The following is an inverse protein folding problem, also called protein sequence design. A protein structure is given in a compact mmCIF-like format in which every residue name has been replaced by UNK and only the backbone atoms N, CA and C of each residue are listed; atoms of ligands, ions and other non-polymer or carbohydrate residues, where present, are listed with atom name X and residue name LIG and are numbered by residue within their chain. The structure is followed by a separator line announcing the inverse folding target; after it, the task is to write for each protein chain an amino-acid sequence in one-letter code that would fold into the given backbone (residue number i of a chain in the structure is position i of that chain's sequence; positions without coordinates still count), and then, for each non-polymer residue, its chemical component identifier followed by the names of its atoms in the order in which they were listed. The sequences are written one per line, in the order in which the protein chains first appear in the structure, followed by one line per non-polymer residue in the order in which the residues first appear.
data_IF_560661395223
#
_entry.id   IF_560661395223
#
_cell.length_a   1.000
_cell.length_b   1.000
_cell.length_c   1.000
_cell.angle_alpha   90.00
_cell.angle_beta   90.00
_cell.angle_gamma   90.00
#
_symmetry.space_group_name_H-M   'P 1'
#
loop_
_entity.id
_entity.type
_entity.pdbx_description
1 polymer ?
#
# COMPACT_ATOMS: atom_id res chain seq x y z
N UNK A 1 -2.11 -3.03 6.53
CA UNK A 1 -1.24 -3.51 5.43
C UNK A 1 -1.38 -5.10 5.13
N UNK A 2 -1.61 -5.12 3.51
CA UNK A 2 -1.79 -6.90 3.40
C UNK A 2 -0.12 -7.48 3.98
N UNK A 3 0.30 -7.78 4.84
CA UNK A 3 1.27 -8.92 5.53
C UNK A 3 0.79 -10.02 4.15
N UNK A 4 2.08 -9.96 3.39
CA UNK A 4 2.32 -11.06 2.40
C UNK A 4 1.41 -11.83 1.69
N UNK A 5 0.25 -11.23 0.72
CA UNK A 5 -0.62 -11.59 -0.14
C UNK A 5 -0.18 -11.26 -1.49
N UNK A 6 0.40 -12.79 -2.14
CA UNK A 6 0.12 -12.75 -3.79
C UNK A 6 -1.21 -13.49 -4.16
N UNK A 7 -1.95 -12.46 -4.38
CA UNK A 7 -3.18 -13.06 -4.62
C UNK A 7 -3.00 -13.12 -6.04
N UNK A 8 -3.35 -14.53 -6.58
CA UNK A 8 -3.27 -15.60 -7.95
C UNK A 8 -4.87 -15.10 -8.22
N UNK A 9 -5.47 -14.94 -9.06
CA UNK A 9 -6.81 -15.32 -9.42
C UNK A 9 -6.91 -15.95 -10.84
N UNK A 10 -7.31 -17.75 -10.87
CA UNK A 10 -8.00 -18.05 -12.05
C UNK A 10 -9.29 -18.24 -12.69
N UNK A 11 -9.47 -17.51 -13.62
CA UNK A 11 -10.94 -17.69 -14.40
C UNK A 11 -11.10 -19.48 -14.93
N UNK A 12 -12.14 -19.38 -14.22
CA UNK A 12 -12.79 -20.82 -14.69
C UNK A 12 -14.26 -20.32 -15.75
N UNK A 13 -14.20 -21.26 -16.91
CA UNK A 13 -15.03 -20.95 -17.50
C UNK A 13 -15.71 -22.22 -17.43
N UNK A 14 -16.97 -22.28 -16.62
CA UNK A 14 -18.21 -23.15 -16.79
C UNK A 14 -19.10 -22.36 -16.37
N UNK A 15 -19.79 -22.85 -18.07
CA UNK A 15 -21.45 -22.13 -18.14
C UNK A 15 -22.52 -22.65 -17.18
N UNK A 16 -23.19 -21.94 -16.30
CA UNK A 16 -24.47 -21.19 -15.94
C UNK A 16 -24.32 -20.73 -14.37
N UNK A 17 -25.26 -19.63 -14.59
CA UNK A 17 -26.11 -18.84 -13.27
C UNK A 17 -25.10 -18.23 -11.97
N UNK A 18 -25.37 -16.73 -12.36
CA UNK A 18 -25.11 -15.72 -11.58
C UNK A 18 -24.40 -15.27 -10.24
N UNK A 19 -23.21 -16.40 -10.30
CA UNK A 19 -21.99 -16.02 -9.15
C UNK A 19 -21.04 -15.29 -10.11
N UNK A 20 -20.31 -15.02 -8.80
CA UNK A 20 -19.04 -13.78 -9.97
C UNK A 20 -18.11 -14.85 -10.87
N UNK A 21 -17.79 -14.19 -11.72
CA UNK A 21 -16.81 -15.14 -12.78
C UNK A 21 -15.58 -15.88 -12.58
N UNK A 22 -15.54 -15.94 -11.14
CA UNK A 22 -13.38 -16.88 -10.63
C UNK A 22 -14.41 -17.56 -9.64
N UNK A 23 -13.71 -18.96 -9.64
CA UNK A 23 -13.77 -19.42 -8.52
C UNK A 23 -12.45 -19.74 -7.83
N UNK A 24 -11.30 -19.79 -8.04
CA UNK A 24 -10.21 -19.53 -7.17
C UNK A 24 -9.29 -18.31 -7.16
N UNK A 25 -9.11 -18.71 -5.54
CA UNK A 25 -8.46 -16.67 -4.99
C UNK A 25 -7.18 -17.69 -4.11
N UNK A 26 -5.57 -18.13 -4.41
CA UNK A 26 -4.91 -18.19 -3.96
C UNK A 26 -3.97 -17.29 -3.49
N UNK A 27 -3.32 -17.14 -2.17
CA UNK A 27 -2.40 -16.30 -1.30
C UNK A 27 -1.49 -16.75 -0.75
N UNK A 28 0.07 -16.03 -1.07
CA UNK A 28 0.90 -16.51 -0.33
C UNK A 28 0.88 -15.97 1.07
N UNK A 29 1.63 -17.06 2.01
CA UNK A 29 1.95 -16.65 3.38
C UNK A 29 3.05 -16.35 3.76
N UNK A 30 3.76 -15.76 4.51
CA UNK A 30 5.09 -16.40 4.90
C UNK A 30 5.48 -17.17 6.10
N UNK A 31 6.53 -17.70 5.94
CA UNK A 31 6.63 -18.79 6.44
C UNK A 31 7.21 -19.55 8.28
N UNK A 32 7.43 -17.74 8.47
CA UNK A 32 7.93 -17.55 10.04
C UNK A 32 7.09 -17.37 10.84
N UNK A 33 5.27 -17.55 10.92
CA UNK A 33 4.46 -17.44 11.80
C UNK A 33 3.02 -18.22 11.69
N UNK A 34 2.51 -19.07 10.54
CA UNK A 34 1.17 -19.38 10.14
C UNK A 34 1.04 -20.51 9.30
N UNK A 35 0.85 -21.70 10.13
CA UNK A 35 0.32 -23.00 9.19
C UNK A 35 -1.32 -22.43 9.48
N UNK A 36 -1.83 -21.74 10.55
CA UNK A 36 -2.98 -21.56 11.66
C UNK A 36 -3.58 -20.73 10.17
N UNK A 37 -2.95 -19.13 10.13
CA UNK A 37 -3.88 -18.39 9.89
C UNK A 37 -3.80 -18.71 8.04
N UNK A 38 -3.12 -19.40 7.68
CA UNK A 38 -3.27 -20.66 6.09
C UNK A 38 -4.22 -21.10 6.11
N UNK A 39 -4.83 -21.84 7.30
CA UNK A 39 -5.63 -23.00 7.46
C UNK A 39 -7.35 -21.80 7.61
N UNK A 40 -7.13 -20.99 8.36
CA UNK A 40 -7.83 -19.76 8.82
C UNK A 40 -8.38 -19.43 7.01
N UNK A 41 -7.60 -18.79 6.36
CA UNK A 41 -7.62 -18.25 4.97
C UNK A 41 -9.00 -19.20 4.07
N UNK A 42 -8.34 -21.00 4.35
CA UNK A 42 -9.42 -21.49 3.82
C UNK A 42 -10.68 -21.69 3.79
N UNK A 43 -10.78 -21.48 5.37
CA UNK A 43 -12.49 -20.88 5.26
C UNK A 43 -13.08 -19.50 4.47
N UNK A 44 -12.25 -19.08 4.25
CA UNK A 44 -12.77 -17.91 3.07
C UNK A 44 -12.54 -17.87 1.33
N UNK A 45 -12.24 -19.70 1.04
CA UNK A 45 -12.13 -19.91 -0.29
C UNK A 45 -10.70 -19.22 -0.37
N UNK A 46 -9.63 -18.94 0.09
CA UNK A 46 -8.84 -18.75 -0.64
C UNK A 46 -7.93 -19.84 -0.04
N UNK A 47 -6.90 -20.43 -1.12
CA UNK A 47 -6.15 -21.74 -1.14
C UNK A 47 -4.40 -20.84 -0.50
N UNK A 48 -4.15 -21.33 0.54
CA UNK A 48 -3.01 -20.57 0.85
C UNK A 48 -1.38 -21.59 -0.01
N UNK A 49 -0.49 -20.70 -0.37
CA UNK A 49 0.61 -21.38 -0.78
C UNK A 49 1.71 -20.92 0.29
N UNK A 50 2.49 -21.83 1.06
CA UNK A 50 3.02 -21.68 1.98
C UNK A 50 4.70 -21.55 1.04
N UNK A 51 5.31 -20.13 1.64
CA UNK A 51 6.65 -19.80 1.18
C UNK A 51 7.23 -18.61 1.11
N UNK A 52 8.50 -18.36 1.40
CA UNK A 52 9.12 -17.02 1.32
C UNK A 52 9.19 -16.21 0.34
N UNK A 53 9.29 -15.02 0.49
CA UNK A 53 9.61 -13.73 -0.85
C UNK A 53 10.68 -13.98 -1.63
N UNK A 54 12.11 -14.50 -0.93
CA UNK A 54 12.87 -15.13 -1.24
C UNK A 54 12.80 -16.27 -2.24
N UNK A 55 11.71 -17.25 -1.74
CA UNK A 55 11.18 -18.49 -2.94
C UNK A 55 10.50 -17.84 -4.60
N UNK A 56 12.16 -18.02 -4.79
CA UNK A 56 11.87 -17.48 -6.43
C UNK A 56 11.26 -18.30 -7.21
N UNK A 57 11.19 -19.57 -7.44
CA UNK A 57 11.15 -20.59 -8.14
C UNK A 57 9.20 -20.45 -7.48
N UNK A 58 9.13 -20.56 -6.30
CA UNK A 58 7.74 -20.73 -5.89
C UNK A 58 6.59 -19.32 -6.19
N UNK A 59 7.53 -18.09 -6.29
CA UNK A 59 6.92 -16.73 -6.99
C UNK A 59 7.03 -17.66 -8.40
N UNK A 60 7.25 -17.97 -9.51
CA UNK A 60 7.51 -18.28 -10.54
C UNK A 60 6.37 -18.89 -11.15
N UNK A 61 6.50 -20.06 -10.19
CA UNK A 61 5.17 -21.16 -10.36
C UNK A 61 3.76 -20.93 -9.76
N UNK A 62 3.66 -20.21 -9.36
CA UNK A 62 2.53 -19.17 -8.58
C UNK A 62 1.73 -18.53 -9.89
N UNK A 63 2.76 -17.86 -10.52
CA UNK A 63 2.47 -16.90 -11.20
C UNK A 63 1.81 -17.54 -12.45
N UNK A 64 2.69 -18.21 -13.17
CA UNK A 64 2.51 -18.71 -14.39
C UNK A 64 1.18 -19.79 -14.33
N UNK A 65 0.03 -19.93 -12.68
CA UNK A 65 -0.56 -20.37 -12.73
C UNK A 65 -2.05 -19.23 -12.47
N UNK A 66 -1.56 -18.24 -12.67
CA UNK A 66 -2.69 -17.38 -12.47
C UNK A 66 -2.97 -16.19 -13.71
N UNK A 67 -4.30 -15.89 -14.31
CA UNK A 67 -5.05 -14.62 -14.62
C UNK A 67 -4.66 -13.65 -14.59
N UNK A 68 -4.91 -13.18 -13.30
CA UNK A 68 -4.78 -11.89 -12.67
C UNK A 68 -3.68 -12.25 -11.33
N UNK A 69 -2.42 -11.34 -11.01
CA UNK A 69 -1.55 -11.53 -9.90
C UNK A 69 -1.71 -10.16 -9.40
N UNK A 70 -1.75 -10.11 -7.85
CA UNK A 70 -1.44 -9.05 -7.19
C UNK A 70 -0.68 -8.85 -6.34
N UNK A 71 0.58 -8.83 -6.13
CA UNK A 71 1.85 -8.41 -5.03
C UNK A 71 1.40 -6.88 -4.32
N UNK A 72 1.48 -7.41 -3.17
CA UNK A 72 1.09 -6.91 -2.01
C UNK A 72 2.38 -6.48 -1.40
N UNK A 73 2.97 -7.23 -1.39
CA UNK A 73 3.92 -7.98 -0.44
C UNK A 73 5.20 -7.17 -0.03
N UNK A 74 5.61 -6.77 -0.86
CA UNK A 74 6.82 -5.64 -0.61
C UNK A 74 7.01 -5.10 -1.80
N UNK A 75 7.15 -4.06 -2.00
CA UNK A 75 7.30 -3.08 -3.15
C UNK A 75 8.61 -2.85 -3.15
N UNK A 76 9.86 -2.99 -2.93
CA UNK A 76 11.12 -3.09 -2.87
C UNK A 76 11.86 -4.20 -3.50
N UNK A 77 11.33 -5.78 -3.14
CA UNK A 77 11.76 -6.56 -4.00
C UNK A 77 11.59 -6.93 -5.39
N UNK A 78 12.76 -6.39 -6.06
CA UNK A 78 13.25 -6.50 -7.35
C UNK A 78 13.61 -8.08 -7.71
N UNK A 79 13.80 -8.40 -7.13
CA UNK A 79 14.27 -10.27 -7.62
C UNK A 79 13.28 -10.70 -7.60
N UNK A 80 12.10 -10.76 -6.34
CA UNK A 80 10.59 -11.11 -6.30
C UNK A 80 9.60 -10.45 -7.36
N UNK A 81 9.73 -9.63 -7.84
CA UNK A 81 9.01 -8.94 -9.08
C UNK A 81 8.98 -9.36 -10.49
N UNK A 82 10.70 -9.60 -10.05
CA UNK A 82 11.32 -10.13 -11.49
C UNK A 82 10.85 -12.12 -12.02
N UNK A 83 10.92 -12.61 -10.64
CA UNK A 83 10.62 -14.21 -10.47
C UNK A 83 8.78 -14.02 -10.68
N UNK A 84 8.61 -13.24 -10.34
CA UNK A 84 6.87 -13.13 -10.72
C UNK A 84 6.72 -12.59 -12.45
N UNK A 85 7.47 -11.69 -12.66
CA UNK A 85 7.08 -11.62 -14.08
C UNK A 85 7.46 -12.77 -15.45
N UNK A 86 8.35 -13.16 -14.46
CA UNK A 86 9.13 -14.70 -15.53
C UNK A 86 7.86 -15.51 -15.95
N UNK A 87 7.19 -15.67 -13.87
CA UNK A 87 6.17 -16.72 -14.51
C UNK A 87 4.96 -16.54 -15.06
N UNK A 88 4.45 -14.97 -15.32
CA UNK A 88 3.62 -14.34 -16.34
C UNK A 88 4.14 -14.67 -17.48
N UNK A 89 5.30 -14.58 -18.06
CA UNK A 89 5.59 -14.76 -19.48
C UNK A 89 5.56 -15.71 -19.50
N UNK A 90 6.00 -16.84 -19.30
CA UNK A 90 5.38 -18.32 -19.03
C UNK A 90 4.04 -19.05 -19.16
N UNK A 91 3.50 -18.13 -18.32
CA UNK A 91 1.91 -18.44 -19.15
C UNK A 91 1.47 -18.00 -20.08
N UNK A 92 1.60 -16.41 -20.62
CA UNK A 92 1.84 -16.13 -21.50
C UNK A 92 1.97 -17.07 -22.78
N UNK A 93 3.10 -17.88 -22.42
CA UNK A 93 3.42 -18.01 -23.79
C UNK A 93 3.00 -19.75 -24.23
N UNK A 94 2.48 -20.04 -22.78
CA UNK A 94 1.87 -21.74 -22.86
C UNK A 94 0.06 -21.30 -23.45
N UNK A 95 -0.38 -19.96 -23.01
CA UNK A 95 -1.73 -19.86 -23.23
C UNK A 95 -2.19 -19.04 -24.26
N UNK A 96 -1.42 -18.17 -24.63
CA UNK A 96 -1.61 -16.67 -25.61
C UNK A 96 -2.48 -15.95 -25.34
N UNK A 97 -2.84 -16.04 -23.71
CA UNK A 97 -3.81 -14.93 -23.27
C UNK A 97 -3.09 -13.73 -22.31
N UNK A 98 -2.74 -13.31 -22.43
CA UNK A 98 -2.14 -12.21 -21.78
C UNK A 98 -2.52 -11.46 -20.50
N UNK A 99 -1.79 -11.31 -19.37
CA UNK A 99 -2.42 -12.03 -18.00
C UNK A 99 -2.49 -10.33 -17.26
N UNK A 100 -2.79 -10.63 -16.43
CA UNK A 100 -2.40 -8.79 -15.51
C UNK A 100 -1.42 -8.69 -14.29
N UNK A 101 -0.95 -7.97 -14.48
CA UNK A 101 -0.46 -7.64 -13.03
C UNK A 101 -0.11 -7.03 -12.12
N UNK A 102 -0.89 -6.78 -10.73
CA UNK A 102 -1.34 -5.42 -10.42
C UNK A 102 -0.26 -5.54 -9.27
N UNK A 103 0.63 -4.01 -8.97
CA UNK A 103 1.66 -4.26 -7.86
C UNK A 103 1.13 -3.09 -7.32
N UNK A 104 1.63 -3.29 -5.42
CA UNK A 104 1.06 -2.04 -4.91
C UNK A 104 2.85 -1.67 -4.92
N UNK A 105 2.88 -0.51 -5.23
CA UNK A 105 4.09 0.41 -4.47
C UNK A 105 3.32 1.51 -3.76
N UNK A 106 3.86 3.00 -3.86
CA UNK A 106 3.53 3.44 -2.66
C UNK A 106 3.38 5.14 -3.47
N UNK A 107 3.31 6.18 -2.77
CA UNK A 107 3.18 7.59 -3.10
C UNK A 107 4.75 8.17 -2.03
N UNK A 108 5.27 6.98 -1.61
CA UNK A 108 6.76 7.41 -1.37
C UNK A 108 7.75 7.39 -2.88
N UNK A 109 7.52 7.21 -3.85
CA UNK A 109 8.36 6.91 -5.18
C UNK A 109 7.94 8.68 -4.93
N UNK A 110 7.21 9.42 -4.56
CA UNK A 110 7.34 10.68 -5.34
C UNK A 110 7.95 11.97 -3.99
N UNK A 111 8.58 10.72 -3.62
CA UNK A 111 8.69 11.58 -1.88
C UNK A 111 10.52 12.82 -2.21
N UNK A 112 10.64 14.01 -1.57
CA UNK A 112 11.89 14.69 -1.77
C UNK A 112 12.70 14.41 -0.21
N UNK A 113 13.69 15.41 0.16
CA UNK A 113 14.15 15.21 1.23
C UNK A 113 14.19 16.89 1.96
N UNK A 114 12.73 17.23 1.91
CA UNK A 114 12.99 18.42 2.56
C UNK A 114 12.68 18.74 3.95
N UNK A 115 13.23 17.99 4.76
CA UNK A 115 13.86 17.46 6.20
C UNK A 115 12.19 18.34 6.84
N UNK A 116 11.20 17.89 6.29
CA UNK A 116 9.96 18.95 7.24
C UNK A 116 9.90 20.29 7.45
N UNK A 117 11.20 21.63 6.66
CA UNK A 117 11.20 22.54 6.73
C UNK A 117 10.50 23.37 5.12
N UNK A 118 9.81 23.08 4.47
CA UNK A 118 9.02 23.19 3.23
C UNK A 118 8.07 21.98 2.64
N UNK A 119 6.88 22.66 2.16
CA UNK A 119 6.28 22.36 1.29
C UNK A 119 6.52 22.04 -0.27
N UNK A 120 6.56 21.04 -0.85
CA UNK A 120 6.67 21.02 -2.08
C UNK A 120 5.42 21.72 -3.27
N UNK A 121 5.89 22.28 -4.58
CA UNK A 121 4.88 22.90 -5.32
C UNK A 121 4.27 22.13 -6.34
N UNK A 122 5.43 20.68 -6.08
CA UNK A 122 4.92 19.58 -7.61
C UNK A 122 4.15 18.45 -6.76
N UNK A 123 3.25 18.55 -7.56
CA UNK A 123 1.69 17.82 -7.09
C UNK A 123 1.56 17.08 -8.47
N UNK A 124 2.09 15.55 -8.50
CA UNK A 124 2.09 14.13 -8.93
C UNK A 124 0.72 13.87 -9.69
N UNK A 125 0.15 14.07 -11.03
CA UNK A 125 -1.17 13.17 -11.56
C UNK A 125 -0.93 12.12 -12.59
N UNK A 126 -1.43 10.94 -11.64
CA UNK A 126 -1.60 9.91 -11.85
C UNK A 126 -2.36 9.48 -13.62
N UNK A 127 -2.59 10.86 -14.13
CA UNK A 127 -3.10 10.16 -15.30
C UNK A 127 -2.07 11.39 -16.44
N UNK A 128 -1.17 11.92 -16.06
CA UNK A 128 -0.10 12.56 -16.58
C UNK A 128 1.44 11.23 -16.21
N UNK A 129 1.65 10.65 -17.45
CA UNK A 129 2.61 9.45 -17.73
C UNK A 129 4.11 10.39 -17.81
N UNK A 130 4.01 11.13 -18.24
CA UNK A 130 5.43 12.57 -18.98
C UNK A 130 5.50 12.75 -17.40
N UNK A 131 4.88 13.06 -16.79
CA UNK A 131 5.30 13.43 -15.49
C UNK A 131 5.87 12.45 -14.57
N UNK A 132 5.00 11.52 -14.25
CA UNK A 132 5.65 10.46 -13.62
C UNK A 132 7.18 9.45 -14.28
N UNK A 133 7.21 10.16 -15.48
CA UNK A 133 8.58 9.56 -16.43
C UNK A 133 9.57 10.03 -15.91
N UNK A 134 9.49 11.41 -14.96
CA UNK A 134 10.84 12.40 -14.62
C UNK A 134 11.31 11.71 -13.50
N UNK A 135 10.67 10.87 -12.82
CA UNK A 135 10.70 10.17 -11.26
C UNK A 135 12.27 9.61 -11.79
N UNK A 136 13.44 10.05 -11.00
CA UNK A 136 14.61 9.34 -11.05
C UNK A 136 14.77 8.04 -10.65
N UNK A 137 15.34 6.82 -11.45
CA UNK A 137 15.54 5.50 -10.75
C UNK A 137 16.14 5.34 -9.39
N UNK A 138 16.60 6.34 -8.92
CA UNK A 138 16.72 6.44 -7.38
C UNK A 138 16.11 6.96 -6.65
N UNK A 139 14.70 7.26 -6.91
CA UNK A 139 13.67 6.84 -5.86
C UNK A 139 13.28 5.78 -5.61
N UNK A 140 12.70 5.96 -4.59
CA UNK A 140 12.44 4.31 -2.92
C UNK A 140 11.48 4.05 -4.61
N UNK A 141 11.21 2.59 -4.39
CA UNK A 141 9.96 1.69 -5.52
C UNK A 141 10.51 2.04 -6.90
N UNK A 142 11.20 2.54 -6.91
CA UNK A 142 11.22 3.10 -8.55
C UNK A 142 11.83 2.05 -9.73
N UNK A 143 13.19 1.57 -9.26
CA UNK A 143 13.41 0.16 -9.86
C UNK A 143 12.75 -1.06 -10.11
N UNK A 144 11.63 -1.50 -9.38
CA UNK A 144 10.89 -1.96 -8.94
C UNK A 144 9.49 -1.63 -10.10
N UNK A 145 8.82 -0.37 -10.15
CA UNK A 145 8.39 -0.20 -10.74
C UNK A 145 8.37 0.51 -12.14
N UNK A 146 9.82 0.20 -12.73
CA UNK A 146 10.34 0.33 -13.97
C UNK A 146 10.50 -0.97 -14.52
N UNK A 147 10.56 -1.95 -13.70
CA UNK A 147 11.28 -3.56 -14.29
C UNK A 147 9.22 -3.76 -14.77
N UNK A 148 8.36 -3.59 -14.02
CA UNK A 148 6.64 -3.80 -14.03
C UNK A 148 6.19 -3.32 -15.23
N UNK A 149 6.65 -1.75 -15.56
CA UNK A 149 6.64 -0.92 -16.70
C UNK A 149 7.30 -1.25 -18.19
N UNK A 150 8.19 -2.56 -17.95
CA UNK A 150 9.15 -2.06 -19.42
C UNK A 150 8.88 -3.63 -19.58
N UNK A 151 8.02 -4.99 -18.58
CA UNK A 151 7.69 -6.13 -18.60
C UNK A 151 6.05 -5.83 -19.63
N UNK A 152 5.60 -5.00 -19.56
CA UNK A 152 4.44 -4.64 -20.11
C UNK A 152 5.20 -4.27 -21.45
N UNK A 153 5.68 -3.45 -21.88
CA UNK A 153 6.48 -3.00 -23.36
C UNK A 153 6.49 -3.98 -24.04
N UNK A 154 7.34 -5.50 -23.24
CA UNK A 154 7.77 -6.72 -24.10
C UNK A 154 6.10 -7.07 -24.84
N UNK A 155 5.14 -7.15 -24.07
CA UNK A 155 3.86 -7.25 -24.61
C UNK A 155 3.05 -8.93 -24.01
N UNK A 156 3.61 -9.21 -22.95
CA UNK A 156 3.29 -10.70 -22.42
C UNK A 156 2.59 -10.58 -21.21
N UNK A 157 2.22 -8.88 -20.57
CA UNK A 157 1.85 -8.67 -19.48
C UNK A 157 0.92 -7.25 -19.64
N UNK A 158 -0.39 -6.94 -18.80
CA UNK A 158 -0.71 -5.82 -18.75
C UNK A 158 -0.58 -6.12 -17.22
N UNK A 159 -0.11 -4.28 -16.84
CA UNK A 159 0.71 -4.22 -15.46
C UNK A 159 -0.14 -2.80 -15.26
N UNK A 160 -0.17 -3.01 -13.62
CA UNK A 160 -0.98 -1.81 -13.34
C UNK A 160 -0.58 -1.63 -11.98
N UNK A 161 -0.36 -0.61 -11.34
CA UNK A 161 0.40 -0.04 -10.04
C UNK A 161 -0.54 1.31 -9.32
N UNK A 162 -0.61 0.32 -8.17
CA UNK A 162 -0.88 0.68 -7.03
C UNK A 162 -0.42 1.47 -5.97
N UNK A 163 -1.03 2.80 -6.13
CA UNK A 163 0.47 3.62 -5.19
C UNK A 163 -0.62 4.14 -3.84
N UNK A 164 -0.35 3.56 -2.65
CA UNK A 164 -1.24 3.79 -1.54
C UNK A 164 -0.59 5.34 -0.81
N UNK A 165 -1.16 5.72 -0.49
CA UNK A 165 -0.81 7.33 -0.06
C UNK A 165 -0.58 6.95 1.33
N UNK A 166 -0.34 8.23 2.77
CA UNK A 166 -0.75 7.67 4.37
C UNK A 166 -1.87 7.26 4.49
N UNK A 167 -1.99 5.53 4.50
CA UNK A 167 -2.78 4.99 4.70
C UNK A 167 -3.45 4.81 6.31
N UNK A 168 -4.26 4.84 6.85
CA UNK A 168 -5.07 5.35 8.06
C UNK A 168 -6.51 4.48 8.53
N UNK A 169 -6.81 4.74 9.67
CA UNK A 169 -7.91 3.80 9.84
C UNK A 169 -7.83 2.58 10.85
N UNK A 170 -8.36 2.02 11.31
CA UNK A 170 -8.38 0.72 12.01
C UNK A 170 -9.02 -0.17 10.71
N UNK A 171 -8.19 -1.36 10.35
CA UNK A 171 -8.78 -1.98 9.49
C UNK A 171 -9.82 -3.38 10.22
N UNK A 172 -10.88 -3.50 9.75
CA UNK A 172 -11.94 -4.12 10.07
C UNK A 172 -12.88 -5.36 9.16
N UNK A 173 -13.62 -6.28 9.50
CA UNK A 173 -13.76 -7.28 9.00
C UNK A 173 -13.37 -8.16 9.10
N UNK A 174 -13.74 -9.79 8.19
CA UNK A 174 -13.95 -11.14 8.86
C UNK A 174 -12.22 -11.81 8.75
N UNK A 175 -11.34 -11.01 8.49
CA UNK A 175 -10.12 -11.44 8.14
C UNK A 175 -9.39 -10.80 9.44
N UNK A 176 -9.96 -9.48 9.61
CA UNK A 176 -9.42 -8.77 10.57
C UNK A 176 -9.98 -9.55 12.58
N UNK A 177 -11.58 -10.13 12.45
CA UNK A 177 -11.91 -10.91 13.16
C UNK A 177 -11.34 -12.03 13.73
N UNK A 178 -11.00 -12.81 12.20
CA UNK A 178 -10.24 -14.56 12.31
C UNK A 178 -8.69 -13.54 12.39
N UNK A 179 -7.97 -12.63 12.82
CA UNK A 179 -6.81 -12.55 13.09
C UNK A 179 -5.49 -13.34 12.63
N UNK A 180 -6.16 -13.23 11.30
CA UNK A 180 -5.27 -12.86 9.88
C UNK A 180 -4.50 -12.21 9.63
N UNK A 181 -5.30 -10.65 9.89
CA UNK A 181 -4.52 -9.13 8.99
C UNK A 181 -4.40 -8.46 10.50
N UNK A 182 -3.04 -7.73 10.77
CA UNK A 182 -2.84 -6.52 11.05
C UNK A 182 -3.93 -5.30 10.97
N UNK A 183 -4.54 -4.97 12.37
CA UNK A 183 -5.20 -4.02 12.36
C UNK A 183 -4.61 -2.48 12.23
N UNK A 184 -3.33 -2.10 12.05
CA UNK A 184 -2.57 -0.93 12.14
C UNK A 184 -2.28 -0.91 10.75
N UNK A 185 -1.67 0.33 10.18
CA UNK A 185 -0.69 1.34 9.47
C UNK A 185 0.88 1.09 10.10
N UNK A 186 1.55 1.52 9.27
CA UNK A 186 2.80 1.96 9.43
C UNK A 186 3.42 3.42 10.08
N UNK A 187 3.35 4.28 8.96
CA UNK A 187 3.39 5.98 8.98
C UNK A 187 2.59 6.50 10.17
N UNK A 188 1.15 6.42 10.46
CA UNK A 188 0.32 7.14 11.56
C UNK A 188 0.69 6.20 12.99
N UNK A 189 1.11 4.76 13.29
CA UNK A 189 0.89 4.26 14.38
C UNK A 189 2.38 4.96 14.74
N UNK A 190 3.50 4.28 14.00
CA UNK A 190 5.22 5.07 14.23
C UNK A 190 5.22 6.46 14.60
N UNK A 191 5.00 7.21 14.42
CA UNK A 191 4.22 8.36 14.87
C UNK A 191 3.91 8.47 16.39
N UNK A 192 2.67 8.14 16.44
CA UNK A 192 1.84 7.64 17.52
C UNK A 192 2.67 6.96 18.87
N UNK A 193 3.30 5.57 18.62
CA UNK A 193 4.15 5.47 19.24
C UNK A 193 5.41 5.81 19.37
N UNK A 194 5.70 6.61 19.11
CA UNK A 194 7.34 7.69 19.48
C UNK A 194 6.73 8.65 20.21
N UNK A 195 5.70 8.92 19.68
CA UNK A 195 4.75 9.82 20.75
C UNK A 195 4.27 9.60 22.27
N UNK A 196 4.11 8.67 22.29
CA UNK A 196 3.64 7.82 23.60
C UNK A 196 5.03 7.60 24.11
N UNK A 197 6.25 7.27 23.16
CA UNK A 197 7.23 6.70 24.59
C UNK A 197 8.26 7.56 24.93
N UNK A 198 8.13 8.98 23.98
CA UNK A 198 8.56 10.43 24.47
C UNK A 198 7.76 11.68 25.48
N UNK A 199 6.55 10.81 25.52
CA UNK A 199 5.56 11.49 25.96
C UNK A 199 5.53 12.85 25.74
N UNK A 200 5.08 13.34 24.56
CA UNK A 200 5.29 14.49 23.68
C UNK A 200 4.78 14.58 22.37
N UNK A 201 4.21 14.66 21.33
CA UNK A 201 3.82 14.43 20.33
C UNK A 201 5.18 14.95 19.15
N UNK A 202 5.72 14.37 17.96
CA UNK A 202 6.94 14.71 17.71
C UNK A 202 6.32 14.73 16.26
N UNK A 203 7.53 15.93 15.53
CA UNK A 203 7.68 16.26 13.83
C UNK A 203 8.56 16.18 13.37
N UNK A 204 8.96 15.99 12.39
CA UNK A 204 10.46 16.27 11.62
C UNK A 204 10.67 17.54 11.07
N UNK A 205 11.56 18.70 11.64
CA UNK A 205 12.23 19.96 11.23
C UNK A 205 10.54 20.84 11.57
N UNK A 206 10.54 21.84 10.31
CA UNK A 206 9.28 22.46 11.82
C UNK A 206 7.49 21.57 10.98
N UNK A 207 7.85 20.54 10.73
CA UNK A 207 6.67 19.81 10.01
C UNK A 207 5.83 20.61 8.64
N UNK A 208 6.55 21.50 7.87
CA UNK A 208 5.66 22.26 6.68
C UNK A 208 5.33 21.26 5.74
N UNK A 209 6.05 20.14 5.54
CA UNK A 209 5.67 19.31 4.87
C UNK A 209 4.42 18.79 4.39
N UNK A 210 3.84 18.08 3.05
CA UNK A 210 2.57 18.01 3.43
C UNK A 210 2.69 16.34 2.68
N UNK A 211 1.59 15.41 3.24
CA UNK A 211 1.26 14.18 2.44
C UNK A 211 -0.22 13.76 1.97
N UNK A 212 -0.27 13.11 1.30
CA UNK A 212 -1.56 12.93 0.42
C UNK A 212 -2.37 11.55 1.50
N UNK A 213 -3.27 11.28 2.00
CA UNK A 213 -3.94 10.11 3.04
C UNK A 213 -4.89 9.62 2.21
N UNK A 214 -5.45 8.20 2.90
CA UNK A 214 -6.25 7.39 1.85
C UNK A 214 -6.86 6.57 3.26
N UNK A 215 -8.11 6.40 3.84
CA UNK A 215 -8.45 5.87 4.70
C UNK A 215 -8.51 3.91 4.26
N UNK A 216 -7.90 2.91 5.04
CA UNK A 216 -7.87 1.82 4.62
C UNK A 216 -8.78 1.05 3.98
N UNK A 217 -9.83 1.70 4.48
CA UNK A 217 -11.24 0.93 3.54
C UNK A 217 -11.59 1.34 1.81
N UNK A 218 -11.37 2.45 2.18
CA UNK A 218 -11.64 3.48 0.83
C UNK A 218 -10.21 3.22 -0.27
N UNK A 219 -9.07 2.79 0.46
CA UNK A 219 -7.71 2.29 -0.32
C UNK A 219 -8.06 0.91 -0.97
N UNK A 220 -8.90 0.10 0.14
CA UNK A 220 -9.47 -1.56 -0.37
C UNK A 220 -10.53 -1.08 -1.38
N UNK A 221 -10.77 -0.39 -1.33
CA UNK A 221 -12.10 0.03 -2.66
C UNK A 221 -11.66 0.09 -3.79
N UNK A 222 -10.43 1.16 -3.92
CA UNK A 222 -9.29 0.75 -4.95
C UNK A 222 -9.03 -0.69 -5.88
N UNK A 223 -8.79 -1.41 -4.96
CA UNK A 223 -8.44 -2.52 -5.34
C UNK A 223 -9.53 -3.11 -5.95
N UNK A 224 -10.47 -3.22 -5.18
CA UNK A 224 -11.75 -3.78 -6.31
C UNK A 224 -12.21 -3.07 -7.58
N UNK A 225 -12.25 -1.82 -7.47
CA UNK A 225 -12.74 -1.08 -8.55
C UNK A 225 -11.89 -1.20 -9.84
N UNK A 226 -10.49 -1.36 -9.34
CA UNK A 226 -9.55 -1.23 -10.59
C UNK A 226 -9.38 -3.20 -11.06
N UNK A 227 -9.41 -4.36 -10.07
CA UNK A 227 -9.60 -5.38 -10.23
C UNK A 227 -11.33 -5.64 -11.08
N UNK A 228 -12.19 -4.93 -10.88
CA UNK A 228 -13.44 -5.21 -11.82
C UNK A 228 -13.70 -4.55 -13.24
N UNK A 229 -12.85 -3.65 -13.06
CA UNK A 229 -12.49 -2.72 -14.60
C UNK A 229 -11.74 -3.88 -14.91
N UNK A 230 -10.79 -4.13 -14.91
CA UNK A 230 -9.96 -5.23 -15.36
C UNK A 230 -10.66 -6.13 -16.10
N UNK A 231 -11.75 -7.12 -14.96
CA UNK A 231 -11.95 -8.39 -15.23
C UNK A 231 -13.52 -7.87 -15.96
N UNK A 232 -13.97 -6.79 -16.29
CA UNK A 232 -14.86 -6.08 -17.35
C UNK A 232 -14.67 -5.51 -18.75
N UNK A 233 -13.19 -5.32 -18.82
CA UNK A 233 -12.11 -5.22 -20.33
C UNK A 233 -13.01 -4.61 -20.95
N UNK A 234 -13.97 -3.23 -20.62
CA UNK A 234 -14.66 -2.53 -20.68
C UNK A 234 -14.41 -1.08 -20.86
N UNK A 235 -13.40 -0.84 -19.54
CA UNK A 235 -13.60 0.47 -19.23
C UNK A 235 -12.68 1.36 -20.15
N UNK A 236 -12.90 2.28 -20.86
CA UNK A 236 -12.18 2.85 -21.31
C UNK A 236 -10.80 3.60 -20.61
N UNK A 237 -11.09 3.99 -19.37
CA UNK A 237 -10.39 4.69 -18.50
C UNK A 237 -9.17 4.09 -17.85
N UNK A 238 -9.36 2.46 -18.06
CA UNK A 238 -8.39 1.51 -17.79
C UNK A 238 -7.14 1.86 -18.19
N UNK A 239 -5.85 2.60 -17.86
CA UNK A 239 -4.73 2.39 -18.05
C UNK A 239 -3.62 1.31 -17.53
N UNK A 240 -2.76 1.00 -18.38
CA UNK A 240 -1.65 -0.38 -18.55
C UNK A 240 -0.39 0.36 -18.59
N UNK A 241 0.96 -0.46 -18.29
CA UNK A 241 2.21 -0.19 -18.88
C UNK A 241 2.00 1.42 -17.41
N UNK A 242 2.90 2.39 -18.51
CA UNK A 242 3.36 3.64 -18.17
C UNK A 242 1.86 4.65 -17.94
N UNK A 243 0.85 4.50 -18.36
CA UNK A 243 -1.25 4.51 -17.98
C UNK A 243 -0.88 4.34 -16.71
N UNK A 244 -0.54 3.13 -16.16
CA UNK A 244 -0.68 2.07 -15.50
C UNK A 244 -0.73 2.31 -13.99
N UNK A 245 -0.62 3.89 -13.70
CA UNK A 245 -0.20 4.39 -12.62
C UNK A 245 -1.49 4.93 -11.19
N UNK A 246 -1.80 4.01 -10.65
CA UNK A 246 -3.39 4.79 -9.36
C UNK A 246 -2.86 4.73 -8.03
N UNK A 247 -2.96 6.28 -7.84
CA UNK A 247 -3.00 6.98 -6.91
C UNK A 247 -4.25 6.72 -6.34
N UNK A 248 -4.12 6.08 -4.69
CA UNK A 248 -4.40 6.02 -3.56
C UNK A 248 -5.11 7.12 -2.67
N UNK A 249 -5.43 8.78 -3.02
CA UNK A 249 -5.75 9.24 -1.80
C UNK A 249 -7.05 10.38 -1.98
N UNK A 250 -7.61 10.53 -1.21
CA UNK A 250 -8.90 10.99 -0.49
C UNK A 250 -8.76 12.35 0.34
N UNK A 251 -7.39 12.96 0.54
CA UNK A 251 -7.00 14.55 1.30
C UNK A 251 -5.62 14.15 1.05
N UNK A 252 -5.21 15.53 1.97
CA UNK A 252 -3.73 15.91 2.12
C UNK A 252 -3.78 16.52 3.21
N UNK A 253 -2.52 16.30 4.41
CA UNK A 253 -2.70 16.82 5.39
C UNK A 253 -1.02 17.40 5.74
N UNK A 254 -0.98 18.89 6.53
CA UNK A 254 0.14 19.02 7.20
C UNK A 254 0.60 17.80 8.45
N UNK A 255 2.02 18.05 8.00
CA UNK A 255 2.72 16.85 9.01
C UNK A 255 2.78 17.29 10.27
N UNK A 256 2.64 19.04 10.75
CA UNK A 256 2.27 19.61 11.83
C UNK A 256 0.97 19.54 12.50
N UNK A 257 -0.07 19.35 11.02
CA UNK A 257 -1.25 19.35 11.54
C UNK A 257 -1.48 18.09 12.15
N UNK A 258 -1.68 17.29 11.32
CA UNK A 258 -1.19 15.35 11.86
C UNK A 258 -0.59 15.79 13.37
N UNK A 259 0.41 15.69 13.98
CA UNK A 259 1.17 16.16 15.37
C UNK A 259 0.84 16.75 16.23
N UNK A 260 0.13 18.44 15.92
CA UNK A 260 -0.92 19.11 16.74
C UNK A 260 -1.83 18.12 17.02
N UNK A 261 -2.73 17.88 16.44
CA UNK A 261 -4.06 16.63 16.82
C UNK A 261 -3.82 15.61 17.33
N UNK A 262 -2.69 14.94 17.12
CA UNK A 262 -2.11 13.87 18.12
C UNK A 262 -1.79 14.44 19.52
N UNK A 263 -1.14 15.49 19.34
CA UNK A 263 -0.48 16.06 20.96
C UNK A 263 -2.19 16.11 21.63
N UNK A 264 -2.95 16.65 21.00
CA UNK A 264 -4.24 17.36 21.52
C UNK A 264 -4.96 15.85 21.89
N UNK A 265 -5.03 14.75 21.43
CA UNK A 265 -5.11 13.46 22.08
C UNK A 265 -4.42 12.69 22.89
N UNK A 266 -3.05 13.13 22.99
CA UNK A 266 -1.99 12.70 23.94
C UNK A 266 -2.42 13.55 25.33
N UNK A 267 -2.34 14.47 25.37
CA UNK A 267 -3.51 15.63 26.60
C UNK A 267 -4.66 15.02 27.34
N UNK A 268 -5.49 15.08 25.90
CA UNK A 268 -6.94 13.87 26.85
C UNK A 268 -7.11 12.98 27.18
N UNK A 269 -6.05 12.11 26.76
CA UNK A 269 -5.64 10.55 27.30
C UNK A 269 -4.51 10.85 28.50
N UNK A 270 -3.79 11.92 29.10
CA UNK A 270 -2.81 12.32 29.98
C UNK A 270 -1.54 11.53 29.95
N UNK A 271 -1.09 11.33 28.81
CA UNK A 271 -0.01 10.66 28.02
C UNK A 271 1.00 11.99 27.42
N UNK A 272 0.45 13.39 27.66
CA UNK A 272 1.42 14.47 27.66
C UNK A 272 0.97 15.89 28.35
N UNK A 273 1.43 16.90 28.36
CA UNK A 273 1.30 17.74 29.15
C UNK A 273 0.89 19.29 28.25
N UNK A 274 1.77 19.32 27.10
CA UNK A 274 1.26 19.84 26.24
C UNK A 274 0.87 19.28 24.74
N UNK A 275 0.24 20.24 23.78
CA UNK A 275 -0.25 19.57 22.51
C UNK A 275 0.32 19.95 21.43
N UNK A 276 1.02 21.34 21.89
CA UNK A 276 2.10 21.67 20.58
C UNK A 276 3.36 20.70 20.26
N UNK A 277 3.57 20.27 19.23
CA UNK A 277 4.75 19.14 18.80
C UNK A 277 6.12 20.09 18.78
N UNK A 278 6.98 19.12 19.53
CA UNK A 278 8.47 19.13 19.18
C UNK A 278 8.96 18.49 17.93
N UNK A 279 9.97 18.78 17.72
CA UNK A 279 11.03 18.54 16.87
C UNK A 279 11.17 16.75 16.97
N UNK A 280 11.59 15.81 16.59
CA UNK A 280 12.56 14.97 16.61
C UNK A 280 13.86 15.53 16.67
N UNK A 281 14.87 15.00 17.41
CA UNK A 281 16.01 14.92 17.87
C UNK A 281 16.82 14.27 16.32
N UNK A 282 17.95 13.83 15.72
CA UNK A 282 18.52 13.30 15.20
C UNK A 282 18.94 11.51 15.72
N UNK A 283 18.39 11.75 16.94
CA UNK A 283 18.63 10.16 17.79
C UNK A 283 17.46 9.80 18.00
N UNK A 284 16.42 10.37 18.61
CA UNK A 284 15.04 10.05 17.68
C UNK A 284 14.58 9.49 17.22
N UNK A 285 14.70 10.40 16.03
CA UNK A 285 14.41 9.61 14.14
C UNK A 285 15.24 8.35 13.86
N UNK A 286 16.43 8.33 14.27
CA UNK A 286 17.24 7.30 13.92
C UNK A 286 16.63 6.16 15.03
N UNK A 287 16.43 6.58 16.44
CA UNK A 287 15.67 5.35 17.55
C UNK A 287 14.40 4.93 17.02
N UNK A 288 13.45 5.93 16.13
CA UNK A 288 11.81 5.70 16.01
C UNK A 288 11.93 5.31 14.93
N UNK A 289 12.47 5.60 13.59
CA UNK A 289 12.21 5.53 12.28
C UNK A 289 13.31 5.08 11.62
N UNK A 290 14.29 4.86 12.27
CA UNK A 290 15.25 4.24 11.77
C UNK A 290 16.05 4.96 10.32
N UNK A 291 16.32 4.69 9.13
CA UNK A 291 16.91 5.40 7.95
C UNK A 291 15.42 5.58 7.21
N UNK A 292 14.29 5.91 7.27
CA UNK A 292 13.15 6.02 6.49
C UNK A 292 12.67 7.42 7.28
N UNK A 293 12.64 8.09 6.39
CA UNK A 293 12.60 9.83 6.70
C UNK A 293 10.87 10.28 5.77
N UNK A 294 9.99 9.65 6.35
CA UNK A 294 8.42 9.81 5.53
C UNK A 294 7.93 10.77 6.20
N UNK A 295 8.68 10.74 7.21
CA UNK A 295 7.80 12.11 8.09
C UNK A 295 8.59 13.52 7.73
N UNK A 296 9.47 13.53 7.41
CA UNK A 296 10.38 14.84 7.65
C UNK A 296 10.59 15.18 5.31
N UNK A 297 10.00 14.20 4.53
CA UNK A 297 9.55 14.36 3.45
C UNK A 297 8.09 15.03 2.70
N UNK A 298 8.17 15.55 1.67
CA UNK A 298 7.10 15.94 0.97
C UNK A 298 5.87 14.73 -0.12
N UNK A 299 5.21 14.70 -0.10
CA UNK A 299 4.31 13.26 -1.27
C UNK A 299 3.45 14.20 -1.47
N UNK A 300 2.65 14.67 -2.79
CA UNK A 300 1.54 14.74 -3.48
C UNK A 300 1.35 14.74 -4.28
N UNK A 301 -0.16 14.56 -4.77
CA UNK A 301 -0.68 13.55 -5.57
C UNK A 301 -2.17 14.38 -6.14
N UNK A 302 -2.67 13.44 -7.42
CA UNK A 302 -3.90 14.02 -7.12
C UNK A 302 -4.51 13.13 -8.28
N UNK A 303 -5.88 12.36 -8.17
CA UNK A 303 -6.17 10.91 -8.24
C UNK A 303 -6.95 10.56 -9.71
N UNK A 304 -6.56 11.60 -10.29
CA UNK A 304 -7.41 11.33 -11.70
C UNK A 304 -7.78 10.31 -12.52
N UNK A 305 -6.34 9.24 -12.77
CA UNK A 305 -6.99 7.46 -13.15
C UNK A 305 -7.93 7.16 -12.05
N UNK A 306 -7.41 7.07 -10.73
CA UNK A 306 -8.38 6.49 -10.05
C UNK A 306 -9.38 6.70 -10.03
N UNK A 307 -10.22 7.85 -10.20
CA UNK A 307 -11.46 8.57 -10.35
C UNK A 307 -11.95 7.69 -11.43
N UNK A 308 -10.73 7.98 -12.49
CA UNK A 308 -11.79 7.42 -13.82
C UNK A 308 -12.17 6.10 -14.29
N UNK A 309 -11.45 5.22 -13.54
CA UNK A 309 -12.22 4.05 -13.29
C UNK A 309 -13.10 3.77 -12.07
N UNK A 310 -13.74 4.83 -12.01
CA UNK A 310 -14.83 5.05 -11.08
C UNK A 310 -15.00 4.58 -9.54
N UNK A 311 -13.73 4.80 -8.74
CA UNK A 311 -13.24 4.73 -7.29
C UNK A 311 -13.88 6.33 -7.01
N UNK A 312 -14.57 5.97 -6.37
CA UNK A 312 -15.03 7.35 -5.46
C UNK A 312 -14.60 7.20 -3.22
N UNK A 313 -13.49 7.88 -3.08
CA UNK A 313 -13.20 7.44 -1.50
C UNK A 313 -14.34 8.34 -1.36
N UNK A 314 -14.95 8.35 0.32
CA UNK A 314 -15.70 8.96 1.13
C UNK A 314 -15.12 9.61 2.49
N UNK A 315 -13.80 9.32 2.72
CA UNK A 315 -13.19 9.41 3.78
C UNK A 315 -12.00 10.83 3.74
N UNK A 316 -12.04 11.79 4.10
CA UNK A 316 -11.36 12.82 4.08
C UNK A 316 -10.13 13.09 5.91
N UNK A 317 -9.52 14.22 5.16
CA UNK A 317 -8.63 14.34 6.23
C UNK A 317 -9.22 15.02 7.77
N UNK A 318 -10.24 14.95 8.00
CA UNK A 318 -11.33 15.28 8.95
C UNK A 318 -11.11 13.36 9.78
N UNK A 319 -11.59 12.74 8.86
CA UNK A 319 -11.47 11.18 9.23
C UNK A 319 -9.87 10.47 9.76
N UNK A 320 -9.13 11.00 8.89
CA UNK A 320 -7.89 11.22 9.52
C UNK A 320 -7.25 11.58 11.06
N UNK A 321 -7.44 12.96 10.91
CA UNK A 321 -7.17 13.41 12.79
C UNK A 321 -8.20 12.98 13.80
N UNK A 322 -9.21 12.24 13.59
CA UNK A 322 -10.58 12.11 14.24
C UNK A 322 -9.95 10.00 14.44
N UNK A 323 -9.33 9.34 13.60
CA UNK A 323 -8.44 7.68 13.69
C UNK A 323 -7.41 7.95 14.62
N UNK A 324 -6.80 9.11 15.37
CA UNK A 324 -5.66 9.19 16.05
C UNK A 324 -5.96 8.35 17.31
N UNK A 325 -7.02 9.09 18.24
CA UNK A 325 -7.56 8.56 19.19
C UNK A 325 -7.46 7.08 19.25
N UNK A 326 -8.26 6.38 18.27
CA UNK A 326 -8.48 4.79 18.24
C UNK A 326 -7.35 4.26 18.28
N UNK A 327 -6.47 5.22 17.71
CA UNK A 327 -4.84 4.46 17.19
C UNK A 327 -4.42 4.63 18.45
N UNK A 328 -4.47 5.56 19.07
CA UNK A 328 -3.13 5.88 20.11
C UNK A 328 -4.03 4.62 21.74
N UNK A 329 -5.15 4.35 21.45
CA UNK A 329 -5.79 3.61 22.55
C UNK A 329 -5.80 2.14 22.26
N UNK A 330 -5.62 2.04 20.72
CA UNK A 330 -5.24 0.37 20.19
C UNK A 330 -3.78 0.34 20.49
N UNK A 331 -2.68 1.25 20.23
CA UNK A 331 -1.07 1.35 20.91
C UNK A 331 -1.18 1.15 21.90
N UNK A 332 -1.76 1.62 23.03
CA UNK A 332 -1.69 1.53 24.59
C UNK A 332 -2.35 -0.03 24.76
N UNK A 333 -3.15 -0.43 24.44
CA UNK A 333 -4.26 -2.36 24.95
C UNK A 333 -3.17 -2.70 23.92
N UNK A 334 -2.61 -3.31 22.67
CA UNK A 334 -1.75 -3.94 22.42
C UNK A 334 -0.25 -3.64 21.90
N UNK A 335 0.45 -2.73 22.46
CA UNK A 335 1.46 -2.23 21.68
C UNK A 335 1.70 -1.80 20.57
N UNK A 336 2.68 -1.27 19.81
CA UNK A 336 3.09 -1.37 18.54
C UNK A 336 4.75 -1.99 18.22
N UNK A 337 4.64 -3.07 17.58
CA UNK A 337 6.05 -3.07 16.78
C UNK A 337 6.24 -3.10 15.08
N UNK A 338 6.48 -2.04 14.76
CA UNK A 338 6.69 -1.72 12.90
C UNK A 338 7.30 -2.96 12.87
N UNK A 339 7.15 -3.85 12.23
CA UNK A 339 7.76 -5.05 10.87
C UNK A 339 8.03 -3.43 9.85
N UNK A 340 9.00 -3.03 9.66
CA UNK A 340 9.86 -2.10 8.71
C UNK A 340 10.54 -3.26 7.70
N UNK A 341 10.19 -4.69 7.65
CA UNK A 341 11.37 -5.06 6.86
C UNK A 341 10.13 -5.21 5.43
N UNK A 342 8.82 -4.68 5.18
CA UNK A 342 8.61 -4.88 4.02
C UNK A 342 7.65 -3.85 3.02
N UNK A 343 7.85 -2.79 3.32
CA UNK A 343 7.43 -1.47 2.16
C UNK A 343 8.47 -1.67 1.20
#
# INVERSE_FOLDING_TARGET
MFYNILVSVRRIEKVRENKRKYERVTTRAEKAESSEKAEKLKKFGVEPILGSLSDLQLLEDSAANADVVVAMANCDDLRGAEATLRGIKRRFEQTGKVPVFINTSGTGVLSDNSGGLKATETIYDDLNPDQIETLPITQIHRPVDLAIVNADKEGYVKTCIILPSTVYGLSSGRLVDAEIHNRQSIQVPSLISASLDRGHAGMAGEGKNSWPNVEIHDQADLYLKLYDAIVDGKNPALGHSREGFYFGASGEHLLYDLSLHLGAVLVELGKATEKEPTSFTKEEMAKYFGSLDFLGSNSRCVVNRSKAIGWAPKKTTKDLFASLKPGVEMILKTGYSPSFYLL
#
